data_IF_149728317974
#
_entry.id   IF_149728317974
#
_cell.length_a   1.000
_cell.length_b   1.000
_cell.length_c   1.000
_cell.angle_alpha   90.00
_cell.angle_beta   90.00
_cell.angle_gamma   90.00
#
_symmetry.space_group_name_H-M   'P 1'
#
loop_
_entity.id
_entity.type
_entity.pdbx_description
1 polymer ?
#
# COMPACT_ATOMS: atom_id res chain seq x y z
N UNK A 1 5.32 -3.59 -11.48
CA UNK A 1 5.46 -4.50 -9.84
C UNK A 1 6.53 -3.48 -8.88
N UNK A 2 7.63 -3.65 -9.64
CA UNK A 2 8.92 -2.37 -9.00
C UNK A 2 8.29 -1.04 -8.54
N UNK A 3 7.59 -0.47 -9.75
CA UNK A 3 7.34 1.27 -9.60
C UNK A 3 6.25 1.23 -8.81
N UNK A 4 5.27 0.53 -8.44
CA UNK A 4 4.29 0.28 -7.24
C UNK A 4 4.84 0.46 -5.62
N UNK A 5 6.20 0.34 -5.92
CA UNK A 5 6.77 0.65 -4.30
C UNK A 5 7.29 1.40 -4.64
N UNK A 6 7.82 2.02 -5.28
CA UNK A 6 8.60 3.31 -5.94
C UNK A 6 8.21 4.51 -5.06
N UNK A 7 6.95 5.08 -4.57
CA UNK A 7 6.31 5.90 -3.72
C UNK A 7 6.82 5.87 -2.53
N UNK A 8 6.39 4.43 -2.43
CA UNK A 8 6.54 4.31 -0.08
C UNK A 8 7.98 4.44 0.39
N UNK A 9 9.22 3.45 -1.02
CA UNK A 9 10.91 4.30 -0.66
C UNK A 9 10.80 5.38 -1.41
N UNK A 10 10.42 6.38 -1.66
CA UNK A 10 10.91 7.80 -2.13
C UNK A 10 10.01 8.69 -0.31
N UNK A 11 9.24 8.19 -0.14
CA UNK A 11 8.48 9.02 0.88
C UNK A 11 9.23 8.06 2.36
N UNK A 12 9.94 7.45 2.51
CA UNK A 12 10.77 6.90 3.51
C UNK A 12 9.50 5.96 4.31
N UNK A 13 8.76 5.40 3.78
CA UNK A 13 7.69 4.40 4.13
C UNK A 13 7.69 2.71 4.29
N UNK A 14 8.24 2.51 5.70
CA UNK A 14 8.51 1.24 6.07
C UNK A 14 6.90 0.31 5.07
N UNK A 15 7.21 -0.85 5.41
CA UNK A 15 6.14 -1.51 4.82
C UNK A 15 6.27 -3.06 6.21
N UNK A 16 5.05 -3.50 6.38
CA UNK A 16 5.28 -4.50 7.36
C UNK A 16 5.10 -6.04 6.59
N UNK A 17 3.78 -5.91 5.56
CA UNK A 17 3.44 -6.40 5.13
C UNK A 17 2.91 -6.70 3.54
N UNK A 18 3.72 -7.45 2.37
CA UNK A 18 3.12 -7.53 1.39
C UNK A 18 2.95 -8.59 0.88
N UNK A 19 1.54 -9.03 0.80
CA UNK A 19 0.97 -10.17 0.24
C UNK A 19 0.23 -9.97 -1.72
N UNK A 20 0.78 -11.60 -2.25
CA UNK A 20 -0.19 -11.04 -3.74
C UNK A 20 -1.20 -12.23 -3.40
N UNK A 21 -2.66 -11.41 -3.86
CA UNK A 21 -3.16 -12.49 -3.92
C UNK A 21 -4.20 -12.85 -5.73
N UNK A 22 -4.16 -14.04 -6.04
CA UNK A 22 -4.99 -14.30 -7.67
C UNK A 22 -6.55 -13.84 -7.25
N UNK A 23 -6.86 -12.61 -8.31
CA UNK A 23 -8.15 -12.18 -8.31
C UNK A 23 -9.09 -13.35 -8.79
N UNK A 24 -10.25 -13.37 -8.26
CA UNK A 24 -11.24 -14.71 -8.09
C UNK A 24 -12.21 -14.52 -9.31
N UNK A 25 -11.95 -13.61 -9.90
CA UNK A 25 -12.87 -13.20 -11.65
C UNK A 25 -12.18 -12.62 -12.18
N UNK A 26 -11.43 -13.11 -13.70
CA UNK A 26 -10.71 -12.95 -14.33
C UNK A 26 -9.35 -13.28 -14.35
N UNK A 27 -9.00 -13.38 -15.94
CA UNK A 27 -7.38 -13.98 -16.11
C UNK A 27 -7.00 -13.18 -15.88
N UNK A 28 -5.66 -13.56 -15.20
CA UNK A 28 -4.32 -12.45 -14.90
C UNK A 28 -4.34 -11.28 -14.14
N UNK A 29 -5.78 -11.18 -13.39
CA UNK A 29 -5.54 -9.90 -12.01
C UNK A 29 -5.03 -10.43 -10.94
N UNK A 30 -4.16 -9.50 -10.54
CA UNK A 30 -3.55 -10.02 -8.98
C UNK A 30 -3.96 -8.62 -7.97
N UNK A 31 -4.35 -8.84 -6.90
CA UNK A 31 -4.56 -8.20 -5.92
C UNK A 31 -3.26 -8.10 -5.22
N UNK A 32 -2.66 -6.84 -4.66
CA UNK A 32 -1.57 -6.72 -3.35
C UNK A 32 -2.40 -5.77 -2.14
N UNK A 33 -1.99 -6.97 -1.12
CA UNK A 33 -2.28 -6.76 0.04
C UNK A 33 -1.00 -6.01 0.50
N UNK A 34 -0.69 -4.45 1.14
CA UNK A 34 0.20 -3.95 1.59
C UNK A 34 -0.31 -3.53 2.81
N UNK A 35 0.55 -3.79 3.84
CA UNK A 35 0.27 -3.31 5.15
C UNK A 35 1.75 -1.82 5.75
N UNK A 36 1.60 -1.10 5.73
CA UNK A 36 2.65 -0.15 6.14
C UNK A 36 2.77 0.58 7.08
N UNK A 37 3.93 1.27 7.39
CA UNK A 37 4.20 1.42 8.76
C UNK A 37 3.71 3.14 9.04
N UNK A 38 3.02 3.73 9.99
CA UNK A 38 2.87 5.19 9.74
C UNK A 38 1.02 5.40 9.75
N UNK A 39 0.59 6.54 10.00
CA UNK A 39 -0.76 6.99 9.92
C UNK A 39 -0.98 8.06 8.93
N UNK A 40 -1.86 7.61 7.74
CA UNK A 40 -2.37 8.43 6.68
C UNK A 40 -2.55 10.03 6.62
N UNK A 41 -2.04 10.29 8.39
CA UNK A 41 -2.40 12.76 8.82
C UNK A 41 -0.68 12.15 8.85
N UNK A 42 -0.31 11.58 8.63
CA UNK A 42 1.46 11.77 8.47
C UNK A 42 1.72 12.16 6.93
N UNK A 43 2.60 13.14 6.40
CA UNK A 43 2.48 13.88 5.54
C UNK A 43 3.32 13.51 4.70
N UNK A 44 4.53 12.56 5.14
CA UNK A 44 5.31 11.80 3.95
C UNK A 44 3.84 10.86 3.48
N UNK A 45 3.53 9.80 4.60
CA UNK A 45 2.74 8.17 4.60
C UNK A 45 1.42 9.14 3.27
N UNK A 46 1.09 10.44 3.65
CA UNK A 46 0.27 10.66 2.70
C UNK A 46 0.20 10.80 1.52
N UNK A 47 1.41 11.37 0.93
CA UNK A 47 2.39 11.84 -0.49
C UNK A 47 2.41 10.41 -1.12
N UNK A 48 2.72 9.06 -0.09
CA UNK A 48 3.12 8.06 -0.76
C UNK A 48 1.89 7.61 -1.14
N UNK A 49 0.96 7.29 -0.62
CA UNK A 49 -0.41 6.69 -0.64
C UNK A 49 -1.36 7.49 -1.95
N UNK A 50 -1.04 8.86 -1.86
CA UNK A 50 -1.52 9.79 -3.51
C UNK A 50 -0.92 9.52 -4.30
N UNK A 51 0.69 9.65 -4.46
CA UNK A 51 1.45 8.81 -5.60
C UNK A 51 0.58 7.11 -6.11
N UNK A 52 0.84 6.34 -4.55
CA UNK A 52 0.08 4.98 -5.39
C UNK A 52 -1.05 4.55 -5.44
N UNK A 53 -1.99 5.48 -5.76
CA UNK A 53 -3.31 5.22 -6.23
C UNK A 53 -3.04 6.06 -7.25
N UNK A 54 -2.37 6.84 -8.13
CA UNK A 54 -2.47 7.21 -9.00
C UNK A 54 -1.26 6.65 -10.27
N UNK A 55 -1.08 5.36 -9.55
CA UNK A 55 -0.31 4.60 -10.35
C UNK A 55 -0.73 3.05 -10.55
N UNK A 56 -1.94 3.07 -9.77
CA UNK A 56 -2.69 1.77 -9.35
C UNK A 56 -4.07 1.87 -10.51
N UNK A 57 -4.32 0.92 -10.85
CA UNK A 57 -6.09 1.00 -11.27
C UNK A 57 -6.95 0.44 -10.24
N UNK A 58 -6.47 0.04 -9.39
CA UNK A 58 -7.73 0.08 -8.23
C UNK A 58 -7.20 0.29 -7.00
N UNK A 59 -7.27 1.09 -6.01
CA UNK A 59 -6.59 1.48 -4.99
C UNK A 59 -8.07 1.75 -3.60
N UNK A 60 -7.64 0.57 -2.69
CA UNK A 60 -8.72 1.22 -1.62
C UNK A 60 -7.78 0.81 -0.13
N UNK A 61 -8.23 1.93 0.55
CA UNK A 61 -7.24 2.07 2.22
C UNK A 61 -8.39 1.16 2.69
N UNK A 62 -8.46 -0.10 3.57
CA UNK A 62 -9.25 -0.49 3.98
C UNK A 62 -8.98 -0.04 5.60
N UNK A 63 -8.01 0.70 5.89
CA UNK A 63 -8.48 1.16 7.35
C UNK A 63 -6.86 1.70 8.20
N UNK A 64 -6.95 1.81 9.17
CA UNK A 64 -5.65 2.10 10.28
C UNK A 64 -5.86 1.11 11.56
N UNK A 65 -5.28 0.69 11.78
CA UNK A 65 -4.99 0.35 13.03
C UNK A 65 -4.00 0.26 14.14
N UNK A 66 -4.07 0.23 15.50
CA UNK A 66 -3.01 0.74 16.24
C UNK A 66 -2.26 -0.54 16.22
N UNK A 67 -0.50 -0.12 16.59
CA UNK A 67 0.12 -1.48 16.51
C UNK A 67 -0.29 -2.14 17.72
N UNK A 68 -0.71 -3.41 17.80
CA UNK A 68 -0.06 -3.74 18.87
C UNK A 68 1.47 -4.16 19.66
N UNK A 69 1.30 -3.02 20.61
CA UNK A 69 2.58 -3.21 21.36
C UNK A 69 2.48 -3.88 22.36
N UNK A 70 3.11 -5.31 22.20
CA UNK A 70 3.24 -5.94 23.52
C UNK A 70 4.33 -5.19 24.91
#
# INVERSE_FOLDING_TARGET
MYDLLAPLKKHNVSMTRFESRPARTGKWEYYFYVDIEGHPAQPNVAQALAELQQLCAFYKLLGTYPTATV
#
